data_IF_295166363186
#
_entry.id   IF_295166363186
#
_cell.length_a   1.000
_cell.length_b   1.000
_cell.length_c   1.000
_cell.angle_alpha   90.00
_cell.angle_beta   90.00
_cell.angle_gamma   90.00
#
_symmetry.space_group_name_H-M   'P 1'
#
loop_
_entity.id
_entity.type
_entity.pdbx_description
1 polymer ?
#
# COMPACT_ATOMS: atom_id res chain seq x y z
N UNK A 1 29.32 -13.50 -17.94
CA UNK A 1 28.04 -13.96 -17.64
C UNK A 1 27.24 -12.65 -17.21
N UNK A 2 25.70 -12.83 -17.90
CA UNK A 2 24.59 -11.81 -18.32
C UNK A 2 24.80 -11.41 -16.44
N UNK A 3 24.85 -10.70 -16.11
CA UNK A 3 24.30 -9.98 -14.63
C UNK A 3 22.96 -10.44 -14.25
N UNK A 4 22.00 -10.77 -15.30
CA UNK A 4 20.51 -10.82 -15.02
C UNK A 4 20.07 -12.23 -15.66
N UNK A 5 19.42 -12.99 -14.90
CA UNK A 5 19.04 -13.76 -15.91
C UNK A 5 17.68 -13.88 -16.02
N UNK A 6 17.31 -13.87 -17.03
CA UNK A 6 15.56 -13.94 -17.92
C UNK A 6 14.44 -14.49 -17.43
N UNK A 7 14.26 -14.89 -15.89
CA UNK A 7 13.29 -15.71 -15.56
C UNK A 7 12.89 -15.09 -13.97
N UNK A 8 11.44 -14.99 -13.72
CA UNK A 8 10.89 -14.41 -12.33
C UNK A 8 10.02 -15.18 -11.62
N UNK A 9 8.79 -14.79 -11.49
CA UNK A 9 8.57 -15.74 -10.61
C UNK A 9 7.03 -15.85 -10.75
N UNK A 10 6.50 -14.78 -11.48
CA UNK A 10 5.25 -14.72 -12.70
C UNK A 10 4.91 -15.84 -13.69
N UNK A 11 3.70 -16.74 -13.39
CA UNK A 11 3.33 -17.68 -14.16
C UNK A 11 2.63 -16.80 -15.17
N UNK A 12 2.10 -17.91 -16.50
CA UNK A 12 0.78 -17.19 -16.98
C UNK A 12 -0.20 -17.15 -16.05
N UNK A 13 -0.80 -17.48 -15.36
CA UNK A 13 -2.13 -17.25 -15.07
C UNK A 13 -1.66 -16.44 -13.91
N UNK A 14 -0.74 -15.99 -13.26
CA UNK A 14 -0.61 -14.40 -12.64
C UNK A 14 -0.68 -13.42 -13.76
N UNK A 15 -0.15 -12.97 -14.92
CA UNK A 15 0.16 -12.57 -15.62
C UNK A 15 -1.71 -12.75 -16.19
N UNK A 16 -2.46 -13.53 -16.57
CA UNK A 16 -3.93 -13.41 -16.49
C UNK A 16 -4.56 -12.44 -15.59
N UNK A 17 -4.57 -13.27 -14.59
CA UNK A 17 -5.17 -12.67 -13.42
C UNK A 17 -5.04 -10.66 -13.66
N UNK A 18 -3.40 -10.35 -13.67
CA UNK A 18 -2.80 -9.21 -13.79
C UNK A 18 -3.65 -7.99 -14.03
N UNK A 19 -3.95 -9.05 -15.64
CA UNK A 19 -4.10 -7.78 -16.93
C UNK A 19 -5.58 -7.57 -16.50
N UNK A 20 -6.62 -8.81 -15.73
CA UNK A 20 -8.08 -8.94 -15.51
C UNK A 20 -8.27 -7.88 -14.35
N UNK A 21 -7.05 -7.66 -13.33
CA UNK A 21 -7.50 -6.49 -12.50
C UNK A 21 -7.74 -7.43 -10.99
N UNK A 22 -7.53 -8.87 -11.29
CA UNK A 22 -7.99 -9.80 -10.54
C UNK A 22 -6.71 -10.79 -9.75
N UNK A 23 -5.86 -10.06 -10.02
CA UNK A 23 -4.84 -10.19 -8.86
C UNK A 23 -4.25 -9.81 -7.59
N UNK A 24 -4.70 -10.59 -6.35
CA UNK A 24 -4.67 -9.97 -5.23
C UNK A 24 -3.99 -10.02 -4.18
N UNK A 25 -2.57 -10.85 -4.61
CA UNK A 25 -1.35 -11.39 -4.54
C UNK A 25 -0.16 -10.67 -4.34
N UNK A 26 -0.39 -9.51 -5.77
CA UNK A 26 0.98 -9.21 -6.51
C UNK A 26 2.33 -9.27 -5.68
N UNK A 27 2.09 -8.73 -4.37
CA UNK A 27 2.88 -8.56 -3.46
C UNK A 27 3.97 -9.77 -3.55
N UNK A 28 3.53 -11.19 -3.93
CA UNK A 28 4.20 -12.16 -3.75
C UNK A 28 5.10 -12.50 -5.28
N UNK A 29 4.81 -11.48 -6.16
CA UNK A 29 5.41 -11.71 -7.55
C UNK A 29 6.13 -10.62 -8.06
N UNK A 30 5.65 -9.22 -7.76
CA UNK A 30 6.13 -8.30 -8.22
C UNK A 30 6.88 -7.51 -6.83
N UNK A 31 7.84 -6.58 -7.09
CA UNK A 31 8.83 -6.61 -6.00
C UNK A 31 9.89 -6.82 -6.29
N UNK A 32 10.45 -7.30 -4.96
CA UNK A 32 11.87 -7.69 -4.64
C UNK A 32 11.94 -9.32 -3.95
N UNK A 33 12.33 -10.15 -4.68
CA UNK A 33 12.26 -11.42 -3.65
C UNK A 33 13.37 -12.03 -3.12
N UNK A 34 14.05 -12.37 -2.13
CA UNK A 34 14.62 -13.37 -2.12
C UNK A 34 14.27 -14.68 -2.64
N UNK A 35 15.86 -15.59 -3.07
CA UNK A 35 14.93 -16.94 -3.28
C UNK A 35 16.58 -17.43 -4.59
N UNK A 36 16.43 -18.81 -5.25
CA UNK A 36 17.59 -19.67 -5.26
C UNK A 36 16.97 -20.14 -7.28
N UNK A 37 17.76 -19.98 -7.65
CA UNK A 37 17.77 -20.49 -9.53
C UNK A 37 18.63 -21.06 -9.47
N UNK A 38 18.41 -22.50 -10.02
CA UNK A 38 19.21 -23.60 -10.70
C UNK A 38 21.09 -23.66 -9.43
N UNK A 39 20.62 -23.17 -8.22
CA UNK A 39 21.46 -23.85 -6.89
C UNK A 39 22.13 -22.38 -6.11
N UNK A 40 21.83 -21.66 -7.63
CA UNK A 40 22.40 -19.43 -6.65
C UNK A 40 21.23 -19.42 -6.03
N UNK A 41 21.93 -18.71 -4.86
CA UNK A 41 20.82 -17.99 -3.83
C UNK A 41 21.03 -16.45 -4.65
N UNK A 42 19.74 -15.48 -4.69
CA UNK A 42 19.58 -14.12 -5.12
C UNK A 42 18.15 -13.54 -5.20
N UNK A 43 18.24 -12.71 -6.15
CA UNK A 43 16.82 -11.98 -6.05
C UNK A 43 16.37 -11.34 -7.60
N UNK A 44 15.05 -12.16 -6.73
CA UNK A 44 13.99 -12.24 -8.37
C UNK A 44 13.63 -10.37 -8.17
N UNK A 45 13.69 -9.67 -9.55
CA UNK A 45 13.12 -8.09 -9.26
C UNK A 45 12.12 -8.45 -10.29
N UNK A 46 10.39 -7.91 -10.21
CA UNK A 46 9.59 -7.39 -11.09
C UNK A 46 9.09 -6.36 -11.30
N UNK A 47 9.03 -5.34 -12.37
CA UNK A 47 7.93 -4.29 -12.18
C UNK A 47 7.18 -3.92 -13.29
N UNK A 48 6.24 -3.63 -13.01
CA UNK A 48 5.33 -2.97 -14.27
C UNK A 48 5.41 -1.37 -14.39
N UNK A 49 5.82 -1.38 -15.81
CA UNK A 49 6.68 -0.60 -16.96
C UNK A 49 6.43 -0.44 -18.50
N UNK A 50 5.15 -0.69 -18.54
CA UNK A 50 4.76 -0.93 -20.11
C UNK A 50 5.35 -0.10 -20.88
N UNK A 51 5.33 1.20 -21.01
CA UNK A 51 5.76 2.25 -22.02
C UNK A 51 7.51 2.60 -21.64
N UNK A 52 7.94 1.82 -20.83
CA UNK A 52 9.40 1.73 -21.12
C UNK A 52 10.17 1.15 -22.27
N UNK A 53 11.12 1.44 -22.37
CA UNK A 53 12.01 1.03 -23.47
C UNK A 53 13.71 0.04 -22.81
N UNK A 54 13.44 0.72 -21.39
CA UNK A 54 14.52 -0.06 -21.02
C UNK A 54 14.54 0.15 -19.47
N UNK A 55 14.19 -1.16 -18.65
CA UNK A 55 14.31 -1.01 -17.09
C UNK A 55 15.08 -2.12 -16.62
N UNK A 56 16.14 -0.89 -15.77
CA UNK A 56 17.49 -1.71 -14.73
C UNK A 56 17.85 -1.69 -13.42
N UNK A 57 18.20 -2.64 -12.39
CA UNK A 57 17.81 -2.46 -10.72
C UNK A 57 19.40 -2.03 -11.08
N UNK A 58 19.16 -1.01 -10.34
CA UNK A 58 20.63 0.31 -9.60
C UNK A 58 20.57 0.49 -8.27
N UNK A 59 21.47 -0.34 -7.80
CA UNK A 59 22.07 -0.78 -6.40
C UNK A 59 23.51 -0.14 -5.72
N UNK A 60 23.53 -0.43 -4.88
CA UNK A 60 24.91 -0.39 -3.84
C UNK A 60 25.57 -1.79 -4.59
N UNK A 61 25.05 -3.24 -4.96
CA UNK A 61 25.76 -3.99 -5.25
C UNK A 61 26.49 -3.45 -7.13
N UNK A 62 26.17 -2.60 -7.53
CA UNK A 62 26.52 -2.37 -8.69
C UNK A 62 27.05 -0.93 -9.22
N UNK A 63 27.01 -0.47 -7.64
CA UNK A 63 27.66 1.55 -7.73
C UNK A 63 26.63 2.03 -8.54
N UNK A 64 25.04 1.60 -8.48
CA UNK A 64 24.35 2.33 -9.33
C UNK A 64 24.31 2.57 -10.72
N UNK A 65 24.68 1.38 -11.23
CA UNK A 65 25.14 1.69 -12.33
C UNK A 65 24.08 1.28 -13.59
N UNK A 66 23.01 2.27 -14.26
CA UNK A 66 21.81 1.85 -14.65
C UNK A 66 22.34 0.71 -16.14
N UNK A 67 23.43 0.44 -17.00
CA UNK A 67 23.64 -0.19 -17.79
C UNK A 67 24.14 -1.64 -17.48
N UNK A 68 24.22 -2.03 -16.09
CA UNK A 68 24.75 -3.19 -15.29
C UNK A 68 23.80 -4.44 -15.54
N UNK A 69 22.42 -3.99 -14.78
CA UNK A 69 21.11 -5.28 -14.37
C UNK A 69 20.09 -4.61 -15.37
N UNK A 70 20.34 -4.89 -16.21
CA UNK A 70 18.89 -4.61 -17.47
C UNK A 70 17.72 -6.00 -17.31
N UNK A 71 16.52 -5.46 -16.69
CA UNK A 71 16.21 -6.64 -16.83
C UNK A 71 15.10 -6.98 -17.93
N UNK A 72 14.87 -8.36 -18.47
CA UNK A 72 14.36 -8.62 -19.32
C UNK A 72 12.64 -8.13 -19.29
N UNK A 73 12.23 -7.82 -20.89
CA UNK A 73 10.81 -7.91 -20.56
C UNK A 73 9.69 -8.83 -21.12
N UNK A 74 8.76 -8.92 -20.49
CA UNK A 74 7.79 -9.88 -20.54
C UNK A 74 7.21 -9.81 -22.39
N UNK A 75 7.10 -10.88 -22.80
CA UNK A 75 6.47 -10.49 -24.87
C UNK A 75 4.88 -11.07 -24.37
N UNK A 76 4.27 -10.61 -23.55
CA UNK A 76 2.98 -10.96 -23.45
C UNK A 76 1.77 -10.24 -23.11
N UNK A 77 2.38 -8.92 -23.66
CA UNK A 77 1.16 -7.67 -23.69
C UNK A 77 1.27 -7.40 -22.38
N UNK A 78 1.57 -7.95 -20.88
CA UNK A 78 1.60 -7.40 -19.36
C UNK A 78 2.06 -5.95 -18.98
N UNK A 79 3.67 -5.96 -19.84
CA UNK A 79 4.34 -4.90 -19.61
C UNK A 79 4.99 -4.50 -18.35
N UNK A 80 5.42 -5.64 -18.12
CA UNK A 80 6.27 -6.22 -17.06
C UNK A 80 7.81 -6.44 -17.42
N UNK A 81 8.58 -5.64 -16.27
CA UNK A 81 9.71 -5.83 -16.36
C UNK A 81 10.40 -6.95 -15.55
N UNK A 82 10.82 -8.09 -15.80
CA UNK A 82 11.62 -9.01 -14.82
C UNK A 82 13.19 -9.81 -14.93
N UNK A 83 13.08 -10.54 -13.53
CA UNK A 83 14.80 -11.30 -14.07
C UNK A 83 15.23 -11.47 -12.76
N UNK A 84 16.63 -12.83 -12.95
CA UNK A 84 17.07 -13.25 -11.20
C UNK A 84 18.11 -12.40 -11.61
N UNK A 85 18.76 -11.97 -10.35
CA UNK A 85 20.03 -11.56 -10.18
C UNK A 85 20.71 -12.06 -8.79
N UNK A 86 21.65 -12.68 -9.51
CA UNK A 86 22.35 -13.59 -8.45
C UNK A 86 22.98 -12.85 -7.21
N UNK A 87 23.32 -13.49 -6.32
CA UNK A 87 24.23 -12.80 -4.99
C UNK A 87 23.59 -11.14 -4.52
N UNK A 88 22.44 -11.24 -4.80
CA UNK A 88 21.72 -9.93 -4.20
C UNK A 88 20.93 -10.21 -3.26
N UNK A 89 21.33 -9.95 -1.57
CA UNK A 89 20.87 -10.28 -0.50
C UNK A 89 19.97 -9.51 0.07
N UNK A 90 19.13 -9.70 1.62
CA UNK A 90 19.23 -9.08 2.38
C UNK A 90 19.43 -7.86 2.25
N UNK A 91 18.85 -6.87 2.69
CA UNK A 91 19.32 -5.46 3.32
C UNK A 91 20.22 -4.68 1.79
N UNK A 92 20.09 -5.70 0.32
CA UNK A 92 20.83 -4.30 -0.55
C UNK A 92 19.51 -3.23 -1.04
N UNK A 93 20.32 -2.32 -1.26
CA UNK A 93 19.99 -0.81 -1.61
C UNK A 93 19.66 -0.96 -3.14
N UNK A 94 18.39 -0.90 -3.60
CA UNK A 94 18.04 -0.09 -4.78
C UNK A 94 16.97 0.44 -5.35
N UNK A 95 16.93 0.56 -6.50
CA UNK A 95 16.15 1.31 -7.30
C UNK A 95 15.67 1.08 -8.85
N UNK A 96 14.71 0.96 -9.24
CA UNK A 96 14.33 0.86 -10.86
C UNK A 96 14.44 2.06 -11.25
N UNK A 97 16.04 1.66 -12.62
CA UNK A 97 15.94 2.88 -13.32
C UNK A 97 15.24 2.74 -14.81
N UNK A 98 14.51 3.63 -15.28
CA UNK A 98 13.16 3.38 -16.14
C UNK A 98 14.29 4.19 -17.31
N UNK A 99 13.67 4.04 -18.25
CA UNK A 99 13.96 4.76 -19.43
C UNK A 99 12.64 4.84 -20.53
N UNK A 100 11.75 5.64 -20.58
CA UNK A 100 10.81 6.11 -21.30
C UNK A 100 10.63 5.62 -23.00
N UNK A 101 9.74 5.25 -24.01
CA UNK A 101 10.01 4.95 -25.22
C UNK A 101 9.26 6.86 -25.36
N UNK A 102 8.82 7.49 -24.15
CA UNK A 102 8.12 8.64 -24.44
C UNK A 102 9.35 9.88 -23.97
N UNK A 103 9.19 11.21 -25.11
CA UNK A 103 10.32 12.40 -24.64
C UNK A 103 11.55 12.37 -24.37
N UNK A 104 11.83 10.86 -24.17
CA UNK A 104 13.62 10.86 -23.69
C UNK A 104 13.33 10.72 -22.31
N UNK A 105 12.33 10.58 -21.45
CA UNK A 105 12.10 10.40 -19.99
C UNK A 105 12.98 9.37 -19.27
N UNK A 106 13.77 9.79 -18.45
CA UNK A 106 14.52 9.20 -18.13
C UNK A 106 14.53 9.17 -16.30
N UNK A 107 14.16 8.09 -15.40
CA UNK A 107 14.13 8.29 -13.75
C UNK A 107 14.66 7.37 -13.21
N UNK A 108 14.82 7.76 -12.11
CA UNK A 108 15.11 6.23 -11.03
C UNK A 108 14.17 6.19 -9.80
N UNK A 109 12.95 5.50 -10.01
CA UNK A 109 12.10 5.25 -9.11
C UNK A 109 12.12 4.54 -7.57
N UNK A 110 11.65 4.31 -6.74
CA UNK A 110 11.73 3.42 -5.75
C UNK A 110 10.32 2.18 -6.07
N UNK A 111 10.77 1.34 -5.85
CA UNK A 111 10.16 0.21 -6.32
C UNK A 111 8.58 0.34 -5.85
N UNK A 112 7.07 0.09 -5.98
CA UNK A 112 6.00 0.05 -5.73
C UNK A 112 5.82 -1.13 -5.06
N UNK A 113 6.16 -1.97 -4.82
CA UNK A 113 6.32 -3.37 -4.17
C UNK A 113 7.24 -3.48 -3.04
N UNK A 114 8.13 -2.42 -2.93
CA UNK A 114 9.13 -2.40 -1.86
C UNK A 114 8.76 -2.93 -0.30
N UNK A 115 9.07 -4.06 -0.06
CA UNK A 115 8.89 -4.51 1.82
C UNK A 115 9.37 -3.45 2.92
N UNK A 116 10.56 -3.33 2.31
CA UNK A 116 11.39 -2.04 2.96
C UNK A 116 11.76 -0.77 2.17
N UNK A 117 12.19 -0.22 2.96
CA UNK A 117 12.91 1.91 1.97
C UNK A 117 14.09 2.37 3.02
N UNK A 118 14.75 2.44 2.38
CA UNK A 118 15.40 3.65 3.52
C UNK A 118 14.61 4.93 4.08
N UNK A 119 15.00 5.23 4.92
CA UNK A 119 14.76 6.30 6.25
C UNK A 119 15.00 7.47 5.56
N UNK A 120 13.29 8.19 5.18
CA UNK A 120 13.34 10.00 4.31
C UNK A 120 14.26 10.78 4.96
N UNK A 121 15.09 11.22 4.71
CA UNK A 121 14.61 11.61 3.27
C UNK A 121 15.47 10.58 2.37
N UNK A 122 15.95 9.85 2.27
CA UNK A 122 16.53 8.94 1.12
C UNK A 122 15.12 8.16 0.76
N UNK A 123 15.59 7.58 0.10
CA UNK A 123 14.13 7.30 -1.01
C UNK A 123 14.76 5.42 -1.77
N UNK A 124 15.75 4.97 -1.53
CA UNK A 124 15.97 3.71 -2.15
C UNK A 124 14.65 2.56 -1.40
N UNK A 125 14.41 1.04 -1.87
CA UNK A 125 14.15 0.40 -1.72
C UNK A 125 15.16 -0.64 -1.22
N UNK A 126 14.36 -1.50 0.03
CA UNK A 126 15.66 -2.43 0.58
C UNK A 126 15.01 -3.66 -0.25
N UNK A 127 16.04 -4.97 -0.52
CA UNK A 127 15.97 -6.06 -0.37
C UNK A 127 15.08 -6.50 0.82
N UNK A 128 14.21 -7.31 1.14
CA UNK A 128 14.20 -7.56 2.35
C UNK A 128 12.60 -9.15 2.56
N UNK A 129 13.16 -9.45 2.88
CA UNK A 129 12.43 -10.84 3.77
C UNK A 129 10.95 -10.98 4.42
N UNK A 130 10.14 -10.95 4.97
CA UNK A 130 8.98 -10.70 5.53
C UNK A 130 9.00 -12.18 7.02
N UNK A 131 9.68 -12.93 7.19
CA UNK A 131 9.51 -14.41 7.44
C UNK A 131 10.03 -13.52 9.47
N UNK A 132 8.97 -13.77 9.83
CA UNK A 132 8.54 -13.58 11.52
C UNK A 132 7.41 -14.86 12.25
N UNK A 133 7.53 -15.12 13.26
CA UNK A 133 7.57 -16.02 14.14
C UNK A 133 6.31 -15.58 15.06
N UNK A 134 5.24 -15.77 14.38
CA UNK A 134 4.29 -14.89 15.26
C UNK A 134 3.64 -15.97 16.23
N UNK A 135 3.17 -15.27 17.11
CA UNK A 135 2.44 -16.20 18.67
C UNK A 135 1.36 -15.48 18.91
N UNK A 136 0.30 -15.04 17.74
CA UNK A 136 -0.86 -14.01 17.90
C UNK A 136 -2.29 -15.35 17.58
N UNK A 137 -2.00 -16.95 17.20
CA UNK A 137 -3.05 -17.89 16.81
C UNK A 137 -4.16 -17.84 17.48
N UNK A 138 -4.47 -17.74 19.41
CA UNK A 138 -5.55 -17.83 19.99
C UNK A 138 -6.10 -16.03 19.38
N UNK A 139 -5.54 -15.18 19.38
CA UNK A 139 -6.22 -14.03 18.57
C UNK A 139 -6.67 -14.09 17.40
N UNK A 140 -5.93 -14.58 16.42
CA UNK A 140 -6.08 -15.15 15.27
C UNK A 140 -7.91 -15.51 15.39
N UNK A 141 -8.15 -17.08 16.49
CA UNK A 141 -8.95 -18.01 15.94
C UNK A 141 -10.27 -17.03 16.79
N UNK A 142 -9.65 -16.11 17.75
CA UNK A 142 -10.99 -15.65 17.93
C UNK A 142 -11.28 -14.23 17.70
N UNK A 143 -10.91 -13.59 16.74
CA UNK A 143 -10.93 -11.96 16.14
C UNK A 143 -12.06 -11.97 15.48
N UNK A 144 -12.86 -13.18 14.68
CA UNK A 144 -14.02 -12.44 14.65
C UNK A 144 -15.06 -12.39 15.94
N UNK A 145 -15.11 -12.87 17.01
CA UNK A 145 -15.81 -12.71 18.33
C UNK A 145 -15.39 -10.95 18.53
N UNK A 146 -14.38 -10.79 18.59
CA UNK A 146 -13.93 -9.23 18.99
C UNK A 146 -14.39 -7.81 17.82
N UNK A 147 -14.43 -8.84 16.91
CA UNK A 147 -14.52 -7.39 15.40
C UNK A 147 -15.95 -7.69 15.39
N UNK A 148 -16.61 -8.20 15.63
CA UNK A 148 -18.30 -8.35 15.19
C UNK A 148 -19.14 -6.95 15.50
N UNK A 149 -20.28 -6.79 14.78
CA UNK A 149 -21.12 -5.38 15.50
C UNK A 149 -21.82 -5.48 16.22
N UNK A 150 -21.61 -7.04 17.45
CA UNK A 150 -22.03 -6.83 18.44
C UNK A 150 -21.15 -6.74 19.50
N UNK A 151 -20.26 -6.34 19.16
CA UNK A 151 -19.00 -6.52 20.24
C UNK A 151 -18.55 -5.16 20.55
N UNK A 152 -17.92 -4.83 21.70
CA UNK A 152 -17.46 -3.50 22.44
C UNK A 152 -16.70 -3.25 20.88
N UNK A 153 -16.39 -2.42 20.63
CA UNK A 153 -15.69 -1.73 19.46
C UNK A 153 -15.12 -0.05 20.27
N UNK A 154 -14.08 0.07 21.20
CA UNK A 154 -13.60 1.51 21.25
C UNK A 154 -12.14 1.62 21.08
N UNK A 155 -12.01 2.00 20.74
CA UNK A 155 -10.88 2.88 19.54
C UNK A 155 -10.04 3.65 20.08
N UNK A 156 -8.67 3.63 20.33
CA UNK A 156 -7.57 4.29 20.57
C UNK A 156 -6.90 5.10 19.53
N UNK A 157 -7.19 6.48 18.95
CA UNK A 157 -6.62 6.67 17.41
C UNK A 157 -4.71 6.92 17.91
N UNK A 158 -4.23 6.70 16.88
CA UNK A 158 -2.50 6.76 17.61
C UNK A 158 -1.64 7.14 16.22
N UNK A 159 -1.23 8.59 16.34
CA UNK A 159 -0.26 8.40 15.42
C UNK A 159 1.18 8.41 15.93
N UNK A 160 1.72 6.86 15.62
CA UNK A 160 3.34 6.02 16.08
C UNK A 160 4.80 7.12 16.28
N UNK A 161 4.48 8.15 15.23
CA UNK A 161 5.36 9.02 15.43
C UNK A 161 5.91 10.45 16.50
N UNK A 162 4.42 10.38 17.25
CA UNK A 162 4.06 11.60 18.17
C UNK A 162 3.11 11.25 19.19
N UNK A 163 2.70 9.45 19.58
CA UNK A 163 2.46 9.67 20.36
C UNK A 163 2.92 9.36 21.73
N UNK A 164 4.71 8.99 21.83
CA UNK A 164 5.60 8.81 22.78
C UNK A 164 6.98 9.41 22.33
N UNK A 165 7.57 10.62 23.19
CA UNK A 165 9.11 10.61 22.46
C UNK A 165 9.80 10.06 24.02
N UNK A 166 11.38 9.94 23.46
CA UNK A 166 12.51 9.87 24.34
C UNK A 166 13.41 10.67 24.31
N UNK A 167 13.06 12.03 25.71
CA UNK A 167 13.38 13.29 25.88
C UNK A 167 14.60 13.24 25.97
N UNK A 168 15.70 11.43 26.36
CA UNK A 168 17.00 11.97 27.04
C UNK A 168 17.54 11.60 24.97
N UNK A 169 17.19 11.33 24.28
CA UNK A 169 17.48 10.29 22.91
C UNK A 169 17.32 11.76 21.99
N UNK A 170 17.10 12.92 22.04
CA UNK A 170 16.86 14.20 21.62
C UNK A 170 15.51 14.53 20.79
N UNK A 171 14.41 13.92 21.77
CA UNK A 171 13.21 14.18 21.88
C UNK A 171 12.71 12.64 20.35
N UNK A 172 13.21 11.90 20.02
CA UNK A 172 13.24 10.72 19.40
C UNK A 172 12.01 9.95 19.67
N UNK A 173 11.23 9.47 17.81
CA UNK A 173 10.39 8.97 18.32
C UNK A 173 10.45 7.49 19.06
N UNK A 174 9.10 6.83 19.50
CA UNK A 174 9.42 5.08 19.75
C UNK A 174 9.76 4.76 18.57
N UNK A 175 10.25 3.61 18.61
CA UNK A 175 10.74 2.61 17.58
C UNK A 175 9.13 1.34 17.84
N UNK A 176 8.62 0.71 16.83
CA UNK A 176 7.83 -0.45 17.15
C UNK A 176 8.08 -1.13 17.87
N UNK A 177 8.89 -1.80 18.39
CA UNK A 177 9.13 -2.12 19.61
C UNK A 177 8.74 -1.45 21.04
N UNK A 178 9.41 -0.63 21.54
CA UNK A 178 9.55 0.20 21.92
C UNK A 178 7.21 0.58 22.25
N UNK A 179 7.27 0.89 21.15
CA UNK A 179 5.51 0.80 21.19
C UNK A 179 4.61 -0.35 21.70
N UNK A 180 5.12 -1.39 21.00
CA UNK A 180 4.13 -2.62 21.22
C UNK A 180 4.44 -3.18 22.81
N UNK A 181 5.28 -2.91 23.57
CA UNK A 181 5.65 -2.75 24.63
C UNK A 181 4.55 -1.62 25.84
N UNK A 182 4.83 -0.85 25.59
CA UNK A 182 4.50 0.30 25.93
C UNK A 182 2.89 0.60 25.87
N UNK A 183 2.33 0.82 24.81
CA UNK A 183 1.09 1.71 24.22
C UNK A 183 -0.22 0.03 24.63
N UNK A 184 0.32 -1.55 24.08
CA UNK A 184 -0.09 -2.47 24.70
C UNK A 184 -0.45 -2.21 26.63
N UNK A 185 0.66 -2.13 27.21
CA UNK A 185 0.02 -2.05 28.33
C UNK A 185 -1.14 -1.00 28.49
N UNK A 186 -0.48 -0.21 28.04
CA UNK A 186 -1.36 1.21 28.50
C UNK A 186 -3.23 1.07 28.11
N UNK A 187 -3.05 0.81 26.93
CA UNK A 187 -4.61 0.10 26.04
C UNK A 187 -5.14 -0.73 27.26
N UNK A 188 -4.68 -1.84 27.55
CA UNK A 188 -5.02 -3.03 28.22
C UNK A 188 -5.49 -2.06 29.50
N UNK A 189 -4.44 -1.45 30.43
CA UNK A 189 -4.82 -0.83 31.30
C UNK A 189 -5.76 -0.12 31.10
N UNK A 190 -6.04 0.78 30.44
CA UNK A 190 -7.48 1.67 30.27
C UNK A 190 -8.60 1.14 29.68
N UNK A 191 -8.63 0.07 29.08
CA UNK A 191 -9.43 -1.10 28.32
C UNK A 191 -10.08 -0.39 27.16
N UNK A 192 -9.18 -0.11 26.48
CA UNK A 192 -9.26 0.05 24.65
C UNK A 192 -9.17 -1.35 24.14
N UNK A 193 -9.97 -1.25 22.83
CA UNK A 193 -10.27 -2.86 22.42
C UNK A 193 -9.48 -2.92 21.22
N UNK A 194 -9.32 -2.18 20.68
CA UNK A 194 -8.77 -1.64 19.29
C UNK A 194 -7.61 -0.52 19.44
N UNK A 195 -6.71 -0.10 18.37
CA UNK A 195 -5.86 0.45 18.09
C UNK A 195 -6.10 0.83 16.60
N UNK A 196 -6.33 2.24 16.23
CA UNK A 196 -6.09 2.82 15.08
C UNK A 196 -4.94 3.41 14.66
N UNK A 197 -4.25 3.06 13.82
CA UNK A 197 -2.90 3.80 13.51
C UNK A 197 -3.32 5.38 12.03
N UNK A 198 -2.76 6.10 12.71
CA UNK A 198 -2.72 7.22 11.21
C UNK A 198 -1.78 5.99 10.55
N UNK A 199 -1.65 6.90 9.27
CA UNK A 199 -1.08 5.75 7.92
C UNK A 199 0.14 5.63 8.36
N UNK A 200 0.72 3.74 8.62
CA UNK A 200 1.95 3.59 8.76
C UNK A 200 2.76 3.23 7.46
N UNK A 201 2.24 3.41 6.01
CA UNK A 201 2.57 3.36 5.25
C UNK A 201 3.93 4.34 4.66
N UNK A 202 5.02 3.90 4.23
CA UNK A 202 6.28 4.77 3.93
C UNK A 202 5.72 5.68 3.25
N UNK A 203 6.35 6.83 3.97
CA UNK A 203 5.61 8.68 3.26
C UNK A 203 7.08 9.33 3.03
N UNK A 204 7.56 10.32 2.73
CA UNK A 204 8.50 11.21 2.51
C UNK A 204 8.26 12.08 3.60
N UNK A 205 7.08 13.41 3.58
CA UNK A 205 7.05 14.35 4.35
C UNK A 205 6.27 13.97 5.62
N UNK A 206 6.92 14.15 6.97
CA UNK A 206 6.48 13.49 8.32
C UNK A 206 4.96 14.92 8.73
N UNK A 207 5.11 15.86 7.87
CA UNK A 207 4.32 16.56 8.74
C UNK A 207 2.95 16.19 7.57
N UNK A 208 2.46 15.46 6.76
CA UNK A 208 1.49 14.31 6.00
C UNK A 208 0.69 13.91 7.12
N UNK A 209 1.12 13.21 8.18
CA UNK A 209 0.64 12.24 9.28
C UNK A 209 0.82 11.18 8.76
N UNK A 210 1.50 11.12 7.38
CA UNK A 210 1.08 9.44 6.84
C UNK A 210 0.32 9.35 5.09
N UNK A 211 -0.55 10.59 5.28
CA UNK A 211 -1.41 10.53 4.11
C UNK A 211 -1.08 10.76 2.81
N UNK A 212 0.15 10.87 2.77
CA UNK A 212 1.32 11.49 1.34
C UNK A 212 1.65 10.33 1.45
N UNK A 213 1.20 9.26 1.28
CA UNK A 213 2.36 7.63 0.96
C UNK A 213 3.08 7.44 0.13
N UNK A 214 3.86 6.83 -0.08
CA UNK A 214 4.78 7.09 -1.40
C UNK A 214 5.40 4.84 -1.55
N UNK A 215 4.88 3.90 -0.41
CA UNK A 215 5.44 3.21 -0.07
C UNK A 215 4.37 2.49 0.32
N UNK A 216 3.23 1.93 -0.40
CA UNK A 216 2.05 1.17 0.14
C UNK A 216 2.24 -0.26 1.14
N UNK A 217 3.47 -1.04 0.33
CA UNK A 217 3.81 -2.12 1.25
C UNK A 217 5.18 -2.18 2.09
N UNK A 218 5.52 -0.95 2.47
CA UNK A 218 6.45 -1.22 3.45
C UNK A 218 6.23 0.08 4.86
N UNK A 219 5.81 -0.55 5.95
CA UNK A 219 5.69 -0.01 7.20
C UNK A 219 6.61 0.65 7.21
N UNK A 220 6.69 2.63 7.69
CA UNK A 220 7.42 3.79 7.76
C UNK A 220 8.53 3.26 8.79
N UNK A 221 9.98 2.92 7.77
CA UNK A 221 11.25 2.71 8.02
C UNK A 221 11.47 3.93 9.76
N UNK A 222 10.76 5.17 9.47
CA UNK A 222 11.06 5.71 10.79
C UNK A 222 11.18 5.32 12.24
N UNK A 223 10.48 3.88 12.36
CA UNK A 223 10.21 3.65 13.98
C UNK A 223 10.90 1.94 13.70
N UNK A 224 11.70 1.98 12.33
CA UNK A 224 12.25 -0.02 12.31
C UNK A 224 12.11 -0.44 11.54
N UNK A 225 12.03 -1.87 11.28
CA UNK A 225 12.14 -2.70 10.61
C UNK A 225 10.60 -3.29 10.25
N UNK A 226 10.57 -3.90 8.83
CA UNK A 226 8.87 -4.31 9.07
C UNK A 226 8.90 -5.89 10.52
N UNK A 227 9.75 -6.38 10.43
CA UNK A 227 9.98 -7.45 11.74
C UNK A 227 9.42 -6.34 12.94
N UNK A 228 9.60 -5.76 13.07
CA UNK A 228 9.46 -4.64 14.23
C UNK A 228 8.04 -3.83 14.65
N UNK A 229 7.39 -3.80 12.94
CA UNK A 229 6.21 -3.78 13.17
C UNK A 229 5.00 -4.99 13.17
N UNK A 230 5.92 -6.35 12.87
CA UNK A 230 5.04 -7.66 13.26
C UNK A 230 4.93 -7.54 14.65
N UNK A 231 6.10 -7.14 15.54
CA UNK A 231 6.57 -7.19 16.46
C UNK A 231 4.83 -6.50 17.56
N UNK A 232 4.99 -5.35 17.06
CA UNK A 232 4.03 -4.68 17.76
C UNK A 232 2.54 -4.91 17.60
N UNK A 233 2.26 -5.33 16.58
CA UNK A 233 1.43 -6.05 16.39
C UNK A 233 0.73 -7.47 17.11
N UNK A 234 1.67 -8.09 17.30
CA UNK A 234 1.53 -9.52 17.71
C UNK A 234 1.73 -9.07 19.32
N UNK A 235 2.09 -8.10 20.18
CA UNK A 235 2.57 -7.60 21.66
C UNK A 235 0.63 -6.88 21.67
N UNK A 236 0.42 -6.31 20.76
CA UNK A 236 -1.19 -6.03 20.85
C UNK A 236 -2.29 -7.24 21.03
N UNK A 237 -2.04 -7.58 19.71
CA UNK A 237 -2.44 -9.25 19.88
C UNK A 237 -2.71 -10.23 20.93
N UNK A 238 -1.45 -10.26 22.13
CA UNK A 238 -1.54 -10.75 23.15
C UNK A 238 -1.83 -10.26 23.89
N UNK A 239 -2.62 -9.02 23.90
CA UNK A 239 -3.65 -8.49 25.05
C UNK A 239 -4.92 -8.23 24.63
N UNK A 240 -5.35 -9.37 23.64
CA UNK A 240 -7.04 -8.84 22.85
C UNK A 240 -6.82 -7.29 22.43
N UNK A 241 -6.34 -7.07 21.82
CA UNK A 241 -6.12 -5.26 21.12
C UNK A 241 -6.38 -5.44 19.75
N UNK A 242 -7.36 -5.19 19.14
CA UNK A 242 -7.29 -5.11 17.75
C UNK A 242 -6.48 -3.83 16.96
N UNK A 243 -5.88 -4.34 15.87
CA UNK A 243 -4.96 -3.30 15.05
C UNK A 243 -5.66 -2.99 13.78
N UNK A 244 -5.94 -1.40 13.59
CA UNK A 244 -6.72 -1.16 12.58
C UNK A 244 -5.42 0.20 12.25
N UNK A 245 -5.62 0.22 10.48
CA UNK A 245 -4.54 1.02 9.90
C UNK A 245 -5.58 1.68 9.31
N UNK A 246 -5.18 3.33 9.09
CA UNK A 246 -5.61 4.03 8.38
C UNK A 246 -4.64 4.02 6.63
N UNK A 247 -5.54 3.48 5.85
CA UNK A 247 -5.34 3.33 4.80
C UNK A 247 -5.55 4.16 3.28
N UNK A 248 -4.79 4.61 2.64
CA UNK A 248 -4.94 6.14 1.97
C UNK A 248 -5.02 5.60 0.12
N UNK A 249 -5.82 5.11 -0.30
CA UNK A 249 -6.52 4.80 -1.58
C UNK A 249 -6.92 5.70 -2.71
N UNK A 250 -7.08 6.93 -1.90
CA UNK A 250 -7.26 8.25 -2.35
C UNK A 250 -6.83 8.86 -3.16
N UNK A 251 -5.42 9.19 -2.73
CA UNK A 251 -4.57 9.58 -3.64
C UNK A 251 -3.18 9.71 -3.42
N UNK A 252 -2.41 10.20 -3.99
CA UNK A 252 -0.76 9.88 -4.00
C UNK A 252 0.03 11.35 -4.43
N UNK A 253 1.50 11.66 -3.63
CA UNK A 253 1.92 13.07 -4.12
C UNK A 253 2.63 13.05 -4.95
N UNK A 254 3.26 14.37 -5.60
CA UNK A 254 4.38 14.30 -6.66
C UNK A 254 5.56 14.37 -6.85
N UNK A 255 5.41 13.18 -5.52
CA UNK A 255 7.28 12.80 -5.66
C UNK A 255 7.55 11.64 -6.61
N UNK A 256 9.13 12.58 -7.42
CA UNK A 256 9.61 12.03 -8.46
C UNK A 256 9.54 10.12 -8.13
N UNK A 257 10.44 9.95 -7.25
CA UNK A 257 10.74 8.82 -6.83
C UNK A 257 9.52 7.63 -6.70
N UNK A 258 8.72 8.11 -5.82
CA UNK A 258 7.09 7.41 -5.84
C UNK A 258 6.02 6.85 -7.55
N UNK A 259 5.11 7.00 -7.42
CA UNK A 259 4.09 6.46 -8.25
C UNK A 259 4.07 7.67 -9.39
N UNK A 260 4.27 8.58 -9.20
CA UNK A 260 3.77 9.80 -10.16
C UNK A 260 4.86 9.64 -11.51
N UNK A 261 4.13 9.43 -12.87
CA UNK A 261 4.22 9.54 -14.29
C UNK A 261 5.48 8.36 -14.21
N UNK A 262 5.33 7.70 -13.90
CA UNK A 262 5.90 6.10 -13.06
C UNK A 262 7.08 5.72 -14.39
N UNK A 263 6.22 5.41 -15.76
CA UNK A 263 7.55 4.79 -16.76
C UNK A 263 7.04 6.19 -17.60
N UNK A 264 7.08 7.12 -17.53
CA UNK A 264 7.00 8.20 -19.10
C UNK A 264 5.62 8.53 -19.22
N UNK A 265 4.44 8.15 -18.76
CA UNK A 265 3.17 7.98 -18.71
C UNK A 265 2.13 8.27 -18.04
N UNK A 266 0.84 9.22 -17.98
CA UNK A 266 0.19 8.86 -16.63
C UNK A 266 0.07 6.95 -16.09
N UNK A 267 0.47 6.62 -15.59
CA UNK A 267 0.66 5.04 -15.44
C UNK A 267 -0.30 4.56 -14.45
N UNK A 268 -0.32 5.22 -12.76
CA UNK A 268 -0.95 4.85 -11.76
C UNK A 268 -2.41 6.10 -11.58
N UNK A 269 -1.40 7.21 -11.81
CA UNK A 269 -2.85 8.54 -11.98
C UNK A 269 -3.39 8.59 -13.30
N UNK A 270 -4.48 9.03 -13.30
CA UNK A 270 -5.70 9.31 -14.63
C UNK A 270 -5.10 10.46 -15.60
N UNK A 271 -5.07 10.27 -16.84
CA UNK A 271 -4.14 11.10 -17.09
C UNK A 271 -4.84 12.59 -17.75
N UNK A 272 -6.15 12.93 -17.77
CA UNK A 272 -6.64 13.69 -17.26
C UNK A 272 -7.02 14.39 -16.04
N UNK A 273 -6.21 16.12 -16.64
CA UNK A 273 -6.34 16.26 -14.76
C UNK A 273 -7.00 16.60 -13.94
N UNK A 274 -8.28 16.80 -14.51
CA UNK A 274 -10.03 17.18 -14.10
C UNK A 274 -10.27 15.60 -13.17
N UNK A 275 -9.90 14.44 -13.63
CA UNK A 275 -10.22 13.46 -13.00
C UNK A 275 -9.18 13.22 -11.88
N UNK A 276 -7.55 13.16 -12.36
CA UNK A 276 -6.72 12.51 -11.57
C UNK A 276 -5.96 13.56 -11.07
N UNK A 277 -6.18 14.51 -10.30
CA UNK A 277 -5.69 15.36 -10.11
C UNK A 277 -6.05 16.54 -8.48
N UNK A 278 -5.94 16.08 -6.84
CA UNK A 278 -6.56 16.86 -5.84
C UNK A 278 -6.11 18.35 -6.23
N UNK A 279 -6.80 19.16 -6.49
CA UNK A 279 -6.24 20.75 -6.62
C UNK A 279 -5.93 21.52 -5.69
N UNK A 280 -6.97 21.18 -4.19
CA UNK A 280 -6.47 21.45 -2.80
C UNK A 280 -5.26 20.96 -2.29
N UNK A 281 -4.93 19.29 -2.27
CA UNK A 281 -4.17 19.17 -1.86
C UNK A 281 -3.04 18.06 -2.73
N UNK A 282 -2.97 18.98 -4.09
CA UNK A 282 -1.29 19.19 -4.61
C UNK A 282 -1.09 17.59 -4.67
N UNK A 283 -2.05 16.91 -5.20
CA UNK A 283 -1.48 14.97 -4.91
C UNK A 283 -2.39 14.72 -6.06
N UNK A 284 -1.81 13.27 -6.97
CA UNK A 284 -2.56 12.81 -7.92
C UNK A 284 -3.76 11.62 -7.30
N UNK A 285 -4.81 11.32 -8.25
CA UNK A 285 -5.80 10.36 -7.71
C UNK A 285 -5.32 9.03 -8.84
N UNK A 286 -5.45 8.09 -8.37
CA UNK A 286 -5.14 6.49 -8.83
C UNK A 286 -6.23 6.41 -10.44
N UNK A 287 -5.86 6.14 -11.41
CA UNK A 287 -6.65 5.73 -11.90
C UNK A 287 -7.90 4.20 -12.14
N UNK A 288 -8.58 4.64 -11.01
CA UNK A 288 -9.44 3.00 -10.93
C UNK A 288 -9.63 2.59 -11.49
N UNK A 289 -9.47 3.17 -13.11
CA UNK A 289 -10.96 2.56 -14.48
C UNK A 289 -9.48 1.30 -15.07
N UNK A 290 -8.22 1.47 -14.70
CA UNK A 290 -7.52 0.65 -15.06
C UNK A 290 -6.99 -0.66 -13.87
N UNK A 291 -6.98 -1.68 -14.63
CA UNK A 291 -6.97 -3.13 -13.99
C UNK A 291 -6.07 -3.37 -13.51
N UNK A 292 -4.62 -2.86 -13.69
CA UNK A 292 -3.51 -2.98 -13.23
C UNK A 292 -3.43 -2.13 -11.61
N UNK A 293 -3.86 -0.71 -11.69
CA UNK A 293 -3.79 -0.09 -10.69
C UNK A 293 -4.98 -0.53 -9.38
N UNK A 294 -6.09 -1.16 -10.01
CA UNK A 294 -6.90 -1.62 -9.19
C UNK A 294 -6.58 -2.81 -8.21
N UNK A 295 -5.34 -3.87 -9.25
CA UNK A 295 -5.10 -5.14 -8.50
C UNK A 295 -4.15 -4.22 -7.76
N UNK A 296 -3.09 -3.54 -8.15
CA UNK A 296 -2.33 -2.86 -7.04
C UNK A 296 -2.88 -2.52 -5.76
N UNK A 297 -4.20 -1.54 -6.18
CA UNK A 297 -3.99 -0.91 -4.39
C UNK A 297 -4.94 -2.06 -3.40
N UNK A 298 -5.81 -3.02 -4.36
CA UNK A 298 -6.37 -4.29 -3.95
C UNK A 298 -5.70 -4.72 -3.19
N UNK A 299 -4.08 -5.31 -3.86
CA UNK A 299 -2.86 -6.08 -3.13
C UNK A 299 -2.79 -5.20 -1.93
N UNK A 300 -2.32 -3.95 -2.10
CA UNK A 300 -1.67 -3.27 -0.76
C UNK A 300 -2.53 -3.06 0.37
N UNK A 301 -4.16 -3.40 0.21
CA UNK A 301 -4.79 -3.49 1.23
C UNK A 301 -4.52 -4.87 2.02
N UNK A 302 -4.91 -6.14 0.81
CA UNK A 302 -4.53 -7.42 1.47
C UNK A 302 -3.56 -7.83 1.77
N UNK A 303 -2.61 -7.51 1.39
CA UNK A 303 -0.89 -7.14 2.30
C UNK A 303 -0.62 -6.88 3.78
N UNK A 304 -1.26 -5.76 3.82
CA UNK A 304 -1.57 -5.88 5.82
C UNK A 304 -2.23 -6.66 6.85
N UNK A 305 -3.44 -7.25 5.69
CA UNK A 305 -3.88 -8.64 6.70
C UNK A 305 -2.99 -9.59 6.08
N UNK A 306 -2.52 -9.92 5.70
CA UNK A 306 -1.81 -11.21 4.94
C UNK A 306 -0.10 -11.06 5.67
N UNK A 307 -0.07 -10.35 5.67
CA UNK A 307 1.64 -10.50 6.42
C UNK A 307 2.16 -9.78 7.83
N UNK A 308 1.12 -8.51 7.72
CA UNK A 308 0.98 -8.37 9.25
C UNK A 308 -0.04 -8.38 10.37
N UNK A 309 -0.89 -9.33 10.02
CA UNK A 309 -1.71 -9.73 10.51
C UNK A 309 -2.98 -8.47 11.25
N UNK A 310 -2.96 -7.18 9.85
CA UNK A 310 -4.06 -6.23 10.76
C UNK A 310 -5.00 -6.44 10.85
N UNK A 311 -6.14 -6.41 11.86
CA UNK A 311 -7.58 -6.83 11.72
C UNK A 311 -8.48 -5.41 11.09
N UNK A 312 -7.84 -4.76 10.73
CA UNK A 312 -9.18 -3.96 9.73
C UNK A 312 -7.81 -2.81 9.12
N UNK A 313 -8.88 -2.38 8.43
CA UNK A 313 -8.48 -0.94 7.80
C UNK A 313 -9.40 0.26 7.90
N UNK A 314 -9.38 1.59 7.74
CA UNK A 314 -9.95 2.95 7.98
C UNK A 314 -9.69 3.58 6.57
N UNK A 315 -10.65 3.26 5.61
CA UNK A 315 -10.45 4.73 4.48
C UNK A 315 -10.82 6.17 4.83
N UNK A 316 -9.75 6.99 4.59
CA UNK A 316 -10.14 8.34 5.20
C UNK A 316 -10.56 8.67 3.57
N UNK A 317 -11.31 10.26 3.49
CA UNK A 317 -12.07 10.93 3.06
C UNK A 317 -12.15 10.28 1.76
N UNK A 318 -13.40 9.16 1.94
CA UNK A 318 -13.60 8.44 1.16
C UNK A 318 -14.93 9.30 -0.15
N UNK A 319 -15.18 10.81 0.27
CA UNK A 319 -15.49 11.83 -0.57
C UNK A 319 -15.27 11.75 -1.56
N UNK A 320 -13.62 11.85 -1.51
CA UNK A 320 -12.93 12.77 -2.52
C UNK A 320 -12.48 11.60 -3.31
N UNK A 321 -12.92 10.17 -3.45
CA UNK A 321 -12.84 8.79 -4.13
C UNK A 321 -14.11 8.97 -5.26
N UNK A 322 -15.49 9.23 -4.25
CA UNK A 322 -16.52 8.87 -4.84
C UNK A 322 -17.25 9.81 -5.69
N UNK A 323 -16.34 10.66 -5.81
CA UNK A 323 -16.90 12.41 -6.34
C UNK A 323 -15.88 12.97 -7.55
N UNK A 324 -16.33 13.05 -8.82
CA UNK A 324 -15.28 13.67 -9.75
C UNK A 324 -15.25 15.25 -9.36
N UNK A 325 -16.63 16.00 -9.31
CA UNK A 325 -16.30 17.35 -8.71
C UNK A 325 -15.88 17.64 -7.52
N UNK A 326 -15.29 16.48 -6.71
CA UNK A 326 -15.01 16.79 -5.03
C UNK A 326 -13.41 17.87 -5.28
N UNK A 327 -13.82 19.16 -4.38
CA UNK A 327 -12.95 20.11 -4.67
C UNK A 327 -12.86 20.87 -5.69
N UNK A 328 -13.84 21.01 -6.78
CA UNK A 328 -13.86 21.48 -8.11
C UNK A 328 -15.04 22.61 -7.99
N UNK A 329 -14.28 23.43 -8.73
CA UNK A 329 -15.74 24.12 -9.07
C UNK A 329 -16.08 23.97 -10.36
N UNK A 330 -17.22 24.78 -10.65
CA UNK A 330 -18.46 24.37 -11.84
C UNK A 330 -17.51 24.74 -13.42
N UNK A 331 -17.65 23.62 -14.33
CA UNK A 331 -16.58 23.58 -15.29
C UNK A 331 -14.92 22.74 -15.39
N UNK A 332 -14.76 23.21 -13.95
CA UNK A 332 -13.52 22.20 -13.68
C UNK A 332 -13.35 20.58 -13.49
N UNK A 333 -14.44 20.28 -13.85
CA UNK A 333 -14.75 18.63 -14.29
C UNK A 333 -15.75 17.91 -14.90
N UNK A 334 -15.68 17.11 -15.22
CA UNK A 334 -16.11 16.24 -15.78
C UNK A 334 -17.72 15.20 -15.99
N UNK A 335 -18.39 15.08 -15.85
CA UNK A 335 -19.65 13.92 -15.67
C UNK A 335 -19.09 12.57 -16.15
N UNK A 336 -19.90 11.71 -15.05
CA UNK A 336 -19.84 10.44 -16.00
C UNK A 336 -20.55 10.26 -17.29
N UNK A 337 -20.82 9.01 -17.61
CA UNK A 337 -21.28 8.65 -18.73
C UNK A 337 -22.85 8.43 -18.87
N UNK A 338 -23.75 8.62 -17.60
CA UNK A 338 -24.63 9.12 -17.01
C UNK A 338 -25.11 10.56 -16.88
N UNK A 339 -24.37 11.51 -16.76
CA UNK A 339 -24.53 12.94 -16.92
C UNK A 339 -24.28 13.11 -14.96
N UNK A 340 -24.06 12.27 -14.10
CA UNK A 340 -23.90 12.22 -12.58
C UNK A 340 -22.14 12.69 -12.51
N UNK A 341 -22.13 12.94 -11.23
CA UNK A 341 -20.99 13.53 -10.34
C UNK A 341 -20.55 12.15 -9.56
N UNK A 342 -20.93 11.05 -9.66
CA UNK A 342 -20.60 10.00 -9.05
C UNK A 342 -19.26 9.32 -10.05
N UNK A 343 -18.20 8.95 -9.48
CA UNK A 343 -16.96 8.71 -9.82
C UNK A 343 -17.44 6.49 -10.08
N UNK A 344 -17.99 6.21 -10.79
CA UNK A 344 -18.45 4.99 -11.17
C UNK A 344 -17.19 3.79 -11.07
N UNK A 345 -15.78 4.33 -11.53
CA UNK A 345 -14.84 3.26 -11.78
C UNK A 345 -14.31 3.43 -10.02
N UNK A 346 -14.58 4.48 -9.27
CA UNK A 346 -13.96 4.71 -8.11
C UNK A 346 -15.24 3.70 -6.81
N UNK A 347 -16.60 3.93 -7.23
CA UNK A 347 -17.44 3.00 -6.85
C UNK A 347 -17.03 1.59 -6.99
N UNK A 348 -16.91 0.84 -8.09
CA UNK A 348 -16.65 -0.24 -8.36
C UNK A 348 -15.01 -0.92 -7.58
N UNK A 349 -14.35 -0.47 -7.79
CA UNK A 349 -12.92 -0.38 -6.75
C UNK A 349 -13.54 -0.64 -5.35
N UNK A 350 -14.39 0.49 -5.15
CA UNK A 350 -14.97 0.29 -3.53
C UNK A 350 -15.62 -0.89 -3.18
N UNK A 351 -16.35 -1.26 -4.30
CA UNK A 351 -16.81 -2.82 -3.63
C UNK A 351 -16.22 -3.72 -3.66
N UNK A 352 -15.39 -3.75 -4.91
CA UNK A 352 -14.12 -4.96 -5.40
C UNK A 352 -13.61 -5.05 -4.23
N UNK A 353 -13.07 -4.12 -3.39
CA UNK A 353 -12.14 -4.10 -2.54
C UNK A 353 -12.78 -4.88 -1.16
N UNK A 354 -14.22 -4.66 -0.47
CA UNK A 354 -14.62 -5.08 0.28
C UNK A 354 -15.21 -6.15 -0.23
N UNK A 355 -15.26 -6.82 -0.78
CA UNK A 355 -15.84 -8.07 -1.66
C UNK A 355 -14.50 -8.92 -0.81
N UNK A 356 -13.58 -8.55 -1.48
CA UNK A 356 -12.07 -9.33 -1.70
C UNK A 356 -11.59 -9.48 -0.36
N UNK A 357 -12.11 -8.32 0.35
CA UNK A 357 -11.29 -8.24 1.60
C UNK A 357 -12.39 -9.35 2.74
N UNK A 358 -13.32 -9.13 2.58
CA UNK A 358 -14.35 -10.32 3.49
C UNK A 358 -14.28 -11.60 2.93
N UNK A 359 -14.14 -11.68 1.73
CA UNK A 359 -13.90 -13.19 1.22
C UNK A 359 -12.85 -14.13 1.57
N UNK A 360 -11.79 -13.50 1.65
CA UNK A 360 -10.53 -13.70 2.05
C UNK A 360 -9.99 -13.86 3.94
N UNK A 361 -10.57 -12.98 4.41
CA UNK A 361 -10.56 -12.27 6.20
C UNK A 361 -12.10 -11.97 6.30
N UNK A 362 -12.93 -13.15 6.50
CA UNK A 362 -14.45 -12.52 7.01
C UNK A 362 -14.62 -12.50 8.41
N UNK A 363 -13.64 -12.06 8.67
CA UNK A 363 -13.41 -12.00 10.70
C UNK A 363 -12.72 -10.00 10.80
N UNK A 364 -12.09 -9.75 9.51
CA UNK A 364 -11.78 -8.38 9.51
C UNK A 364 -12.90 -7.28 9.36
N UNK A 365 -12.22 -5.88 9.54
CA UNK A 365 -13.23 -4.95 9.56
C UNK A 365 -13.07 -4.00 8.47
N UNK A 366 -13.96 -3.17 7.50
CA UNK A 366 -13.26 -1.90 7.45
C UNK A 366 -14.35 -0.48 7.56
N UNK A 367 -13.63 0.25 7.90
CA UNK A 367 -14.35 1.77 8.14
C UNK A 367 -14.39 2.33 6.92
N UNK A 368 -15.29 3.45 7.16
CA UNK A 368 -15.08 4.55 5.94
C UNK A 368 -15.13 5.36 6.63
N UNK A 369 -14.61 6.99 6.55
CA UNK A 369 -14.88 8.31 6.60
C UNK A 369 -15.51 8.97 5.78
N UNK A 370 -17.01 9.30 5.37
CA UNK A 370 -17.39 9.93 4.30
C UNK A 370 -18.55 11.00 4.93
N UNK A 371 -18.22 12.17 3.95
CA UNK A 371 -18.91 13.45 4.54
C UNK A 371 -19.96 14.29 3.76
N UNK A 372 -20.33 13.44 3.03
CA UNK A 372 -21.33 13.83 2.04
C UNK A 372 -22.99 13.39 2.15
N UNK A 373 -22.94 12.34 2.64
CA UNK A 373 -24.03 11.83 3.14
C UNK A 373 -24.22 10.76 2.22
N UNK A 374 -23.43 9.83 1.62
CA UNK A 374 -24.02 8.72 0.18
C UNK A 374 -24.61 7.83 1.13
N UNK A 375 -25.53 7.63 0.54
CA UNK A 375 -26.00 6.28 0.90
C UNK A 375 -25.58 5.05 1.25
N UNK A 376 -26.24 4.24 1.65
CA UNK A 376 -25.56 2.77 2.04
C UNK A 376 -24.07 2.26 1.83
N UNK A 377 -23.13 3.01 2.88
CA UNK A 377 -21.81 3.32 2.43
C UNK A 377 -21.49 1.68 3.75
N UNK A 378 -22.31 1.72 4.50
CA UNK A 378 -22.25 0.14 5.39
C UNK A 378 -22.93 -0.87 5.28
N UNK A 379 -23.61 -1.06 3.94
CA UNK A 379 -24.66 -2.02 3.32
C UNK A 379 -24.08 -3.32 2.46
N UNK A 380 -24.09 -4.59 2.40
CA UNK A 380 -23.44 -5.14 1.64
C UNK A 380 -23.31 -4.84 0.10
N UNK A 381 -22.62 -5.15 -0.70
CA UNK A 381 -22.75 -4.79 -2.03
C UNK A 381 -23.45 -5.50 -2.97
N UNK A 382 -24.08 -6.33 -2.97
CA UNK A 382 -25.06 -7.04 -3.98
C UNK A 382 -26.64 -6.16 -3.24
N UNK A 383 -26.65 -5.43 -2.18
CA UNK A 383 -27.53 -4.55 -1.76
C UNK A 383 -27.95 -2.91 -2.28
N UNK A 384 -26.32 -3.04 -3.05
CA UNK A 384 -26.24 -1.22 -3.72
C UNK A 384 -25.26 -0.84 -3.02
N UNK A 385 -24.88 -1.31 -1.75
CA UNK A 385 -23.72 -0.83 -0.78
C UNK A 385 -22.38 -0.95 -0.95
N UNK A 386 -21.42 0.17 -0.80
CA UNK A 386 -20.11 0.01 -1.09
C UNK A 386 -19.28 -0.77 0.42
N UNK A 387 -20.14 -1.56 0.84
CA UNK A 387 -19.78 -2.71 1.19
C UNK A 387 -18.80 -2.19 2.67
N UNK A 388 -18.84 -1.71 3.28
CA UNK A 388 -18.19 -1.07 4.68
C UNK A 388 -18.65 -1.70 5.91
N UNK A 389 -17.77 -2.36 6.91
CA UNK A 389 -18.53 -2.61 7.78
C UNK A 389 -18.70 -1.73 8.61
N UNK A 390 -18.30 -0.22 9.03
CA UNK A 390 -18.51 0.70 9.91
C UNK A 390 -18.31 1.87 8.95
N UNK A 391 -19.14 3.16 9.69
CA UNK A 391 -18.72 4.53 9.20
C UNK A 391 -18.79 5.51 10.36
N UNK A 392 -17.58 6.39 10.06
CA UNK A 392 -17.64 7.94 10.94
C UNK A 392 -18.98 8.49 10.80
N UNK A 393 -19.43 8.82 11.89
CA UNK A 393 -20.57 9.90 11.93
C UNK A 393 -20.27 10.84 12.46
N UNK A 394 -19.94 11.56 11.16
CA UNK A 394 -19.34 12.73 11.03
C UNK A 394 -20.44 14.12 11.39
N UNK A 395 -21.51 14.10 11.15
CA UNK A 395 -22.55 14.33 11.92
C UNK A 395 -23.16 14.47 13.43
N UNK A 396 -22.51 13.52 13.82
CA UNK A 396 -22.61 13.43 15.53
C UNK A 396 -21.33 13.87 16.45
N UNK A 397 -20.32 13.81 15.36
CA UNK A 397 -18.79 14.64 16.38
C UNK A 397 -19.44 16.11 15.94
#
# INVERSE_FOLDING_TARGET
MRNVIFKGLLTDQDIYLFKEGNHFKLYEKLGSHLGELDGVSGTFFAVWAPNAARVSVVGDFNGWNPDSHILGVRWDSSGIWEGFIPGITNGALYKYHIISNNNGYTVQKADPFAFRSETPPKTASVVWDLRYNWQDSDWLSTRGVHNSLSSPISMYEVHAGSWRRTPEEDNRSLTYRELGDSLSEYMRDIGFTHVEFLPIMEHPFYGSWGYQTTGYFTPSSRFGSPQDFMYLVDALHKKNIGVILDWVPSHFPSDQHGLVYFDGTHLFEHADMRKGFHPDWNSYIFNYGRNEVRSFLISSAMFWMDKYHVDGIRVDAVASILYLDYSRKEGEWIPNEFGGRENLEAISFLKRLNEVIYGNYPDAITLAEESTAYPMVTRPTFAGGLGFGLKWNMGWM
#
